data_IF_222732482576
#
_entry.id   IF_222732482576
#
_cell.length_a   1.000
_cell.length_b   1.000
_cell.length_c   1.000
_cell.angle_alpha   90.00
_cell.angle_beta   90.00
_cell.angle_gamma   90.00
#
_symmetry.space_group_name_H-M   'P 1'
#
loop_
_entity.id
_entity.type
_entity.pdbx_description
1 polymer ?
#
# COMPACT_ATOMS: atom_id res chain seq x y z
N UNK A 1 37.33 70.97 11.30
CA UNK A 1 37.14 69.97 12.76
C UNK A 1 36.24 70.69 13.85
N UNK A 2 35.02 71.18 13.44
CA UNK A 2 33.70 71.57 14.88
C UNK A 2 32.77 70.89 14.60
N UNK A 3 32.21 69.58 13.47
CA UNK A 3 31.56 68.88 13.70
C UNK A 3 31.39 67.66 14.70
N UNK A 4 32.30 67.44 15.19
CA UNK A 4 32.10 66.43 16.32
C UNK A 4 31.39 67.33 18.37
N UNK A 5 31.54 68.46 18.20
CA UNK A 5 30.92 69.01 19.45
C UNK A 5 29.32 69.41 19.24
N UNK A 6 28.79 68.11 20.07
CA UNK A 6 27.21 68.43 20.46
C UNK A 6 26.67 69.75 20.68
N UNK A 7 26.32 70.48 19.67
CA UNK A 7 25.61 71.43 20.40
C UNK A 7 24.92 71.64 21.65
N UNK A 8 23.77 70.37 21.75
CA UNK A 8 23.43 69.98 22.71
C UNK A 8 23.42 68.67 23.13
N UNK A 9 23.76 68.04 24.38
CA UNK A 9 24.25 66.84 24.44
C UNK A 9 23.13 66.30 25.02
N UNK A 10 21.91 67.12 25.87
CA UNK A 10 21.25 66.41 26.62
C UNK A 10 19.85 65.45 25.20
N UNK A 11 19.83 66.83 24.37
CA UNK A 11 18.36 66.01 22.83
C UNK A 11 19.27 65.15 22.95
N UNK A 12 20.53 64.74 22.08
CA UNK A 12 21.19 63.56 21.48
C UNK A 12 21.35 62.59 22.51
N UNK A 13 21.34 62.35 23.71
CA UNK A 13 20.76 61.33 24.77
C UNK A 13 19.68 60.76 24.67
N UNK A 14 18.46 62.13 24.75
CA UNK A 14 17.49 61.33 24.27
C UNK A 14 16.73 60.76 23.43
N UNK A 15 17.93 61.58 22.54
CA UNK A 15 17.12 60.72 20.64
C UNK A 15 17.82 59.51 20.62
N UNK A 16 18.95 59.35 21.07
CA UNK A 16 19.23 58.27 21.43
C UNK A 16 18.21 56.79 21.99
N UNK A 17 18.55 57.01 23.44
CA UNK A 17 17.24 56.31 23.46
C UNK A 17 15.98 55.93 22.87
N UNK A 18 15.43 57.21 22.37
CA UNK A 18 14.17 56.78 22.23
C UNK A 18 14.54 55.90 20.59
N UNK A 19 15.91 55.75 19.79
CA UNK A 19 15.93 55.34 18.63
C UNK A 19 16.24 54.00 19.15
N UNK A 20 17.00 53.80 20.58
CA UNK A 20 17.27 51.97 20.84
C UNK A 20 16.50 51.65 21.24
N UNK A 21 15.40 52.12 21.94
CA UNK A 21 13.94 51.78 23.06
C UNK A 21 12.87 51.27 21.14
N UNK A 22 12.91 52.06 20.47
CA UNK A 22 12.12 51.85 18.76
C UNK A 22 13.23 50.48 17.88
N UNK A 23 14.30 50.80 18.35
CA UNK A 23 14.95 48.99 17.57
C UNK A 23 15.11 48.29 18.37
N UNK A 24 14.72 48.05 19.86
CA UNK A 24 13.97 47.09 20.23
C UNK A 24 13.03 46.23 20.31
N UNK A 25 12.00 47.43 20.37
CA UNK A 25 10.69 47.27 19.63
C UNK A 25 10.68 46.60 18.88
N UNK A 26 11.31 46.99 17.21
CA UNK A 26 11.15 46.30 16.21
C UNK A 26 11.89 45.05 16.13
N UNK A 27 12.94 44.62 16.48
CA UNK A 27 13.16 43.14 16.99
C UNK A 27 11.87 42.38 18.04
N UNK A 28 12.16 42.89 18.83
CA UNK A 28 10.66 42.24 19.44
C UNK A 28 9.40 41.94 18.62
N UNK A 29 8.69 42.95 17.83
CA UNK A 29 7.90 42.68 16.53
C UNK A 29 8.09 41.77 15.55
N UNK A 30 9.37 41.81 15.30
CA UNK A 30 9.51 40.72 13.91
C UNK A 30 9.93 39.51 15.00
N UNK A 31 10.49 39.30 15.75
CA UNK A 31 10.58 37.96 16.52
C UNK A 31 8.71 37.66 16.71
N UNK A 32 8.41 37.98 17.38
CA UNK A 32 7.03 38.16 17.71
C UNK A 32 6.60 37.08 16.26
N UNK A 33 6.25 38.19 15.24
CA UNK A 33 5.24 38.02 13.80
C UNK A 33 6.08 36.56 13.27
N UNK A 34 7.29 36.44 13.60
CA UNK A 34 8.05 34.93 13.08
C UNK A 34 7.51 33.62 13.47
N UNK A 35 7.52 33.97 15.30
CA UNK A 35 6.65 32.91 16.18
C UNK A 35 5.34 32.86 15.90
N UNK A 36 4.40 33.87 15.44
CA UNK A 36 3.16 33.37 15.14
C UNK A 36 2.55 32.52 13.43
N UNK A 37 3.95 33.30 13.00
CA UNK A 37 3.88 32.43 11.16
C UNK A 37 4.32 31.32 11.38
N UNK A 38 5.20 30.18 12.05
CA UNK A 38 5.64 29.30 12.21
C UNK A 38 4.39 28.46 13.51
N UNK A 39 3.56 28.89 14.28
CA UNK A 39 2.76 28.18 14.95
C UNK A 39 1.55 27.63 13.79
N UNK A 40 1.27 28.77 12.95
CA UNK A 40 0.37 28.50 11.86
C UNK A 40 0.77 27.40 11.07
N UNK A 41 1.76 28.07 10.34
CA UNK A 41 2.67 26.83 9.46
C UNK A 41 2.74 25.66 9.76
N UNK A 42 3.30 25.15 11.11
CA UNK A 42 2.98 24.33 12.26
C UNK A 42 1.55 23.49 12.34
N UNK A 43 0.95 24.29 12.01
CA UNK A 43 -0.74 23.95 12.65
C UNK A 43 -1.30 23.11 10.94
N UNK A 44 -1.18 24.41 10.13
CA UNK A 44 -1.35 23.93 8.68
C UNK A 44 -0.90 22.73 8.37
N UNK A 45 1.02 22.16 8.53
CA UNK A 45 1.90 21.18 8.38
C UNK A 45 1.14 20.14 8.82
N UNK A 46 0.88 19.64 10.03
CA UNK A 46 0.39 18.63 10.93
C UNK A 46 -0.37 17.57 10.36
N UNK A 47 -1.13 18.17 9.42
CA UNK A 47 -2.18 17.59 8.88
C UNK A 47 -1.42 16.90 7.45
N UNK A 48 -0.61 17.41 6.62
CA UNK A 48 -0.26 17.16 5.32
C UNK A 48 1.21 15.93 5.75
N UNK A 49 0.59 14.80 5.11
CA UNK A 49 2.36 13.64 5.44
C UNK A 49 3.16 13.82 4.64
N UNK A 50 2.56 14.73 3.09
CA UNK A 50 3.90 14.57 1.85
C UNK A 50 4.62 15.06 2.03
N UNK A 51 5.02 16.12 3.15
CA UNK A 51 5.90 17.32 2.96
C UNK A 51 6.56 16.87 4.44
N UNK A 52 7.96 17.29 4.37
CA UNK A 52 8.81 17.73 5.67
C UNK A 52 8.49 18.94 6.49
N UNK A 53 8.52 18.61 7.24
CA UNK A 53 8.19 19.96 8.50
C UNK A 53 9.45 20.96 8.40
N UNK A 54 10.64 19.70 8.59
CA UNK A 54 11.75 20.36 9.14
C UNK A 54 12.28 20.82 8.01
N UNK A 55 13.73 21.33 8.28
CA UNK A 55 14.14 22.30 6.57
C UNK A 55 15.55 20.90 7.06
N UNK A 56 15.98 20.58 5.82
CA UNK A 56 17.11 19.43 5.52
C UNK A 56 18.16 19.64 6.75
N UNK A 57 18.39 18.15 7.05
CA UNK A 57 19.32 18.03 8.30
C UNK A 57 18.98 19.09 9.39
N UNK A 58 17.86 19.32 10.35
CA UNK A 58 17.06 19.59 11.21
C UNK A 58 16.33 18.82 11.67
N UNK A 59 16.34 18.04 12.92
CA UNK A 59 15.59 16.82 13.72
C UNK A 59 16.51 15.45 13.57
N UNK A 60 17.95 15.63 13.01
CA UNK A 60 18.85 14.91 13.37
C UNK A 60 19.08 14.48 14.09
N UNK A 61 19.06 14.24 15.35
CA UNK A 61 19.84 14.11 16.81
C UNK A 61 20.62 12.58 16.83
N UNK A 62 21.63 12.74 16.35
CA UNK A 62 22.70 11.70 16.36
C UNK A 62 21.72 10.43 14.97
N UNK A 63 21.52 9.11 15.74
CA UNK A 63 20.91 8.12 14.48
C UNK A 63 19.26 8.15 14.74
N UNK A 64 18.73 9.32 15.29
CA UNK A 64 17.27 9.58 15.22
C UNK A 64 17.30 10.60 14.43
N UNK A 65 16.21 10.18 13.27
CA UNK A 65 15.85 11.31 13.11
C UNK A 65 13.66 11.73 13.51
N UNK A 66 13.64 12.94 13.75
CA UNK A 66 12.65 13.36 14.62
C UNK A 66 11.12 13.15 13.34
N UNK A 67 11.41 13.49 12.16
CA UNK A 67 10.44 13.20 11.10
C UNK A 67 10.83 12.77 10.03
N UNK A 68 10.52 11.24 10.56
CA UNK A 68 10.96 9.86 9.59
C UNK A 68 9.78 9.70 8.79
N UNK A 69 8.50 10.19 9.06
CA UNK A 69 7.06 9.23 8.58
C UNK A 69 7.02 10.42 6.83
N UNK A 70 7.45 11.62 6.30
CA UNK A 70 7.37 11.44 5.25
C UNK A 70 8.45 10.49 4.10
N UNK A 71 9.54 10.46 4.62
CA UNK A 71 10.65 9.31 4.17
C UNK A 71 9.96 7.88 3.78
N UNK A 72 9.35 7.72 5.02
CA UNK A 72 8.62 5.89 4.68
C UNK A 72 7.26 6.49 3.81
N UNK A 73 6.62 7.46 3.84
CA UNK A 73 5.64 7.61 2.89
C UNK A 73 6.03 7.49 1.77
N UNK A 74 6.92 7.89 1.27
CA UNK A 74 7.80 8.64 0.22
C UNK A 74 7.83 6.85 -0.49
N UNK A 75 8.89 6.08 0.43
CA UNK A 75 9.65 4.81 -0.27
C UNK A 75 8.19 3.78 -0.55
N UNK A 76 7.09 3.63 0.64
CA UNK A 76 5.57 3.10 0.04
C UNK A 76 4.70 3.11 -1.36
N UNK A 77 5.12 4.79 -1.65
CA UNK A 77 4.67 5.54 -2.62
C UNK A 77 5.13 5.08 -3.86
N UNK A 78 6.65 5.15 -3.79
CA UNK A 78 7.26 3.92 -4.58
C UNK A 78 7.08 2.70 -4.83
N UNK A 79 6.89 2.10 -4.30
CA UNK A 79 6.58 0.49 -3.53
C UNK A 79 5.42 0.48 -4.81
N UNK A 80 4.43 1.48 -4.26
CA UNK A 80 2.90 0.94 -4.83
C UNK A 80 3.00 1.40 -6.36
N UNK A 81 3.48 2.37 -6.61
CA UNK A 81 3.80 2.39 -8.20
C UNK A 81 4.84 1.63 -8.77
N UNK A 82 5.73 0.90 -8.38
CA UNK A 82 6.44 -0.02 -9.12
C UNK A 82 5.94 -1.17 -8.46
N UNK A 83 4.99 -1.39 -8.18
CA UNK A 83 4.16 -2.78 -8.53
C UNK A 83 2.42 -3.01 -9.03
N UNK A 84 2.11 -1.61 -8.86
CA UNK A 84 0.92 -1.17 -9.61
C UNK A 84 0.98 -0.10 -10.95
N UNK A 85 1.63 -0.09 -11.68
CA UNK A 85 2.16 0.77 -12.63
C UNK A 85 0.75 0.60 -13.80
N UNK A 86 -0.32 1.58 -13.70
CA UNK A 86 -1.18 1.48 -14.37
C UNK A 86 -0.78 0.96 -15.69
N UNK A 87 0.24 0.95 -16.89
CA UNK A 87 0.40 0.72 -17.92
C UNK A 87 1.30 -0.60 -18.14
N UNK A 88 1.40 -1.10 -17.15
CA UNK A 88 1.89 -2.38 -16.91
C UNK A 88 1.20 -3.73 -16.90
N UNK A 89 -0.20 -3.23 -15.83
CA UNK A 89 -1.38 -3.49 -16.20
C UNK A 89 -2.55 -3.59 -16.90
N UNK A 90 -2.55 -2.91 -17.95
CA UNK A 90 -3.06 -2.37 -19.08
C UNK A 90 -2.44 -3.76 -20.29
N UNK A 91 -0.90 -3.62 -20.14
CA UNK A 91 -0.62 -4.23 -21.20
C UNK A 91 -0.81 -5.50 -20.85
N UNK A 92 -0.67 -6.14 -19.47
CA UNK A 92 -1.14 -7.28 -19.41
C UNK A 92 -2.45 -7.98 -19.48
N UNK A 93 -3.20 -6.93 -19.53
CA UNK A 93 -4.64 -7.03 -19.62
C UNK A 93 -4.63 -7.50 -21.62
N UNK A 94 -4.25 -6.39 -21.90
CA UNK A 94 -4.39 -6.29 -23.32
C UNK A 94 -3.75 -7.78 -23.58
N UNK A 95 -2.48 -8.46 -23.45
CA UNK A 95 -1.95 -9.38 -23.65
C UNK A 95 -2.85 -10.59 -23.19
N UNK A 96 -3.59 -10.98 -21.78
CA UNK A 96 -4.60 -11.53 -21.84
C UNK A 96 -5.75 -11.40 -22.80
N UNK A 97 -5.97 -10.72 -22.70
CA UNK A 97 -7.51 -10.28 -24.03
C UNK A 97 -6.90 -10.78 -25.73
N UNK A 98 -5.67 -11.20 -26.10
CA UNK A 98 -5.09 -11.70 -27.30
C UNK A 98 -4.98 -12.74 -26.96
N UNK A 99 -4.81 -13.18 -25.49
CA UNK A 99 -4.69 -14.99 -25.45
C UNK A 99 -6.50 -15.26 -25.61
N UNK A 100 -7.14 -14.35 -25.60
CA UNK A 100 -8.41 -14.99 -24.84
C UNK A 100 -9.30 -14.83 -26.59
N UNK A 101 -9.18 -13.88 -27.12
CA UNK A 101 -10.14 -13.57 -28.36
C UNK A 101 -9.37 -14.26 -29.57
N UNK A 102 -8.01 -14.87 -29.70
CA UNK A 102 -7.33 -14.86 -30.53
C UNK A 102 -7.24 -13.71 -32.09
N UNK A 103 -7.00 -14.06 -33.10
CA UNK A 103 -7.18 -13.40 -34.09
C UNK A 103 -8.14 -12.24 -34.23
N UNK A 104 -9.54 -12.26 -33.54
CA UNK A 104 -10.41 -11.21 -33.50
C UNK A 104 -10.14 -10.09 -32.30
N UNK A 105 -9.21 -9.66 -31.48
CA UNK A 105 -8.72 -8.43 -31.02
C UNK A 105 -8.25 -7.57 -31.49
N UNK A 106 -7.18 -7.44 -32.66
CA UNK A 106 -6.74 -6.33 -32.61
C UNK A 106 -5.73 -6.66 -33.98
N UNK A 107 -6.19 -5.90 -35.26
CA UNK A 107 -4.63 -5.61 -36.50
C UNK A 107 -3.33 -6.61 -36.15
N UNK A 108 -3.42 -7.44 -37.09
CA UNK A 108 -1.52 -8.03 -36.72
C UNK A 108 -0.73 -7.42 -37.03
N UNK A 109 -0.48 -6.18 -37.38
CA UNK A 109 0.63 -5.71 -37.35
C UNK A 109 0.67 -4.91 -36.00
N UNK A 110 -0.89 -4.54 -35.23
CA UNK A 110 -0.69 -3.72 -34.04
C UNK A 110 -0.65 -4.69 -32.94
N UNK A 111 -0.88 -6.14 -32.93
CA UNK A 111 -0.82 -6.98 -31.88
C UNK A 111 0.44 -7.12 -31.86
N UNK A 112 1.25 -7.91 -33.25
CA UNK A 112 2.96 -7.88 -33.19
C UNK A 112 3.74 -6.99 -32.46
N UNK A 113 3.60 -5.96 -32.92
CA UNK A 113 4.65 -4.76 -31.93
C UNK A 113 4.01 -4.69 -30.53
N UNK A 114 2.91 -5.02 -29.96
CA UNK A 114 2.64 -5.16 -28.49
C UNK A 114 2.57 -6.26 -27.85
N UNK A 115 2.79 -7.12 -28.49
CA UNK A 115 3.69 -8.17 -28.03
C UNK A 115 4.80 -8.32 -27.94
N UNK A 116 5.69 -7.97 -28.59
CA UNK A 116 7.28 -7.54 -28.34
C UNK A 116 7.85 -6.90 -27.48
N UNK A 117 6.57 -6.15 -27.04
CA UNK A 117 6.91 -4.84 -26.05
C UNK A 117 6.51 -5.78 -24.77
N UNK A 118 5.51 -7.03 -24.46
CA UNK A 118 4.94 -7.43 -23.63
C UNK A 118 6.19 -8.60 -23.45
N UNK A 119 6.59 -8.97 -24.21
CA UNK A 119 7.06 -10.25 -24.42
C UNK A 119 9.10 -9.59 -23.54
N UNK A 120 9.19 -8.33 -24.10
CA UNK A 120 10.87 -7.90 -23.63
C UNK A 120 10.66 -7.56 -22.05
N UNK A 121 9.50 -6.73 -21.66
CA UNK A 121 9.04 -6.57 -20.39
C UNK A 121 8.83 -6.99 -19.08
N UNK A 122 7.96 -8.55 -19.71
CA UNK A 122 7.54 -9.13 -18.40
C UNK A 122 7.78 -10.80 -19.11
N UNK A 123 9.46 -11.21 -19.29
CA UNK A 123 9.48 -12.81 -19.68
C UNK A 123 9.15 -13.78 -19.48
N UNK A 124 8.51 -13.43 -18.24
CA UNK A 124 7.86 -14.59 -16.88
C UNK A 124 6.28 -14.92 -17.90
N UNK A 125 5.61 -14.09 -18.51
CA UNK A 125 4.40 -13.97 -19.26
C UNK A 125 4.64 -14.98 -20.48
N UNK A 126 5.87 -15.57 -20.89
CA UNK A 126 6.20 -16.87 -21.52
C UNK A 126 5.94 -18.28 -21.31
N UNK A 127 6.15 -18.08 -19.74
CA UNK A 127 5.91 -19.71 -19.24
C UNK A 127 4.37 -19.70 -19.56
N UNK A 128 3.22 -18.77 -18.80
CA UNK A 128 1.26 -18.69 -19.29
C UNK A 128 1.36 -19.06 -20.68
N UNK A 129 2.43 -19.16 -21.73
CA UNK A 129 1.67 -19.27 -23.20
C UNK A 129 1.79 -20.55 -23.60
N UNK A 130 2.23 -21.33 -22.93
CA UNK A 130 2.19 -23.11 -22.70
C UNK A 130 0.86 -23.78 -23.06
N UNK A 131 -0.08 -23.93 -24.30
CA UNK A 131 -0.02 -24.93 -24.60
C UNK A 131 -1.80 -25.30 -24.47
N UNK A 132 -2.85 -24.45 -24.61
CA UNK A 132 -4.37 -24.91 -25.00
C UNK A 132 -4.49 -25.67 -26.48
N UNK A 133 -4.11 -25.51 -27.32
CA UNK A 133 -3.73 -25.99 -28.94
C UNK A 133 -2.66 -27.42 -28.90
N UNK A 134 -1.83 -27.36 -28.14
CA UNK A 134 -1.08 -28.68 -28.10
C UNK A 134 -2.06 -29.72 -26.20
N UNK A 135 -2.46 -29.42 -25.81
CA UNK A 135 -3.19 -30.02 -24.90
C UNK A 135 -4.45 -30.48 -25.56
N UNK A 136 -5.38 -29.75 -26.16
CA UNK A 136 -6.74 -30.18 -26.89
C UNK A 136 -6.08 -31.02 -27.87
N UNK A 137 -5.12 -31.07 -28.76
CA UNK A 137 -4.70 -32.15 -29.78
C UNK A 137 -3.65 -33.56 -28.63
N UNK A 138 -3.54 -33.20 -27.61
CA UNK A 138 -3.27 -34.43 -26.63
C UNK A 138 -4.10 -34.98 -26.04
N UNK A 139 -5.81 -34.00 -25.11
CA UNK A 139 -7.00 -34.78 -24.89
C UNK A 139 -7.20 -35.91 -25.76
N UNK A 140 -7.40 -35.20 -27.24
CA UNK A 140 -8.07 -35.85 -28.02
C UNK A 140 -7.85 -37.29 -28.41
N UNK A 141 -5.75 -37.14 -29.05
CA UNK A 141 -5.51 -38.00 -29.16
C UNK A 141 -5.14 -39.54 -27.81
N UNK A 142 -5.44 -38.87 -26.93
CA UNK A 142 -5.77 -39.36 -25.48
C UNK A 142 -7.03 -40.64 -25.33
N UNK A 143 -7.51 -39.98 -25.63
CA UNK A 143 -9.21 -40.41 -25.48
C UNK A 143 -9.29 -41.02 -26.39
N UNK A 144 -8.82 -40.97 -28.12
CA UNK A 144 -8.68 -41.95 -29.41
C UNK A 144 -7.72 -43.67 -28.96
N UNK A 145 -6.53 -43.14 -28.32
CA UNK A 145 -5.77 -44.00 -28.06
C UNK A 145 -6.01 -45.33 -27.23
N UNK A 146 -7.16 -44.55 -26.49
CA UNK A 146 -7.29 -45.72 -25.17
C UNK A 146 -6.08 -46.13 -24.30
N UNK A 147 -5.12 -45.23 -24.34
CA UNK A 147 -4.00 -45.57 -23.26
C UNK A 147 -4.04 -44.26 -22.18
N UNK A 148 -3.85 -45.01 -20.83
CA UNK A 148 -4.12 -44.50 -19.54
C UNK A 148 -3.27 -43.57 -19.12
N UNK A 149 -4.21 -42.36 -18.75
CA UNK A 149 -3.84 -40.71 -18.23
C UNK A 149 -2.59 -40.98 -16.74
N UNK A 150 -1.52 -41.54 -17.37
CA UNK A 150 -0.80 -41.52 -15.93
C UNK A 150 0.70 -41.18 -16.53
N UNK A 151 0.82 -39.77 -17.64
CA UNK A 151 2.25 -39.82 -17.58
C UNK A 151 1.72 -38.02 -18.22
N UNK A 152 0.96 -37.76 -18.13
CA UNK A 152 0.86 -35.96 -18.11
C UNK A 152 1.21 -34.89 -16.65
N UNK A 153 2.12 -34.87 -16.60
CA UNK A 153 2.84 -34.48 -15.63
C UNK A 153 2.03 -32.58 -15.50
N UNK A 154 0.96 -32.83 -14.29
CA UNK A 154 1.15 -31.77 -13.24
C UNK A 154 0.45 -32.16 -12.03
N UNK A 155 0.61 -33.47 -11.80
CA UNK A 155 -0.11 -34.29 -10.76
C UNK A 155 0.53 -33.62 -9.45
N UNK A 156 1.39 -32.77 -9.13
CA UNK A 156 1.81 -32.12 -7.97
C UNK A 156 0.88 -31.31 -7.49
N UNK A 157 0.35 -30.81 -8.48
CA UNK A 157 -0.28 -29.20 -8.11
C UNK A 157 -1.84 -29.85 -7.46
N UNK A 158 -2.05 -31.17 -8.47
CA UNK A 158 -3.66 -31.71 -8.53
C UNK A 158 -3.94 -32.14 -7.27
N UNK A 159 -2.34 -32.91 -7.26
CA UNK A 159 -2.45 -33.71 -5.49
C UNK A 159 -2.42 -32.86 -4.47
N UNK A 160 -1.76 -31.84 -4.50
CA UNK A 160 -1.86 -30.93 -3.35
C UNK A 160 -3.31 -30.03 -3.34
N UNK A 161 -4.04 -30.04 -3.69
CA UNK A 161 -5.26 -29.40 -4.14
C UNK A 161 -6.16 -31.13 -3.88
N UNK A 162 -5.98 -31.92 -3.89
CA UNK A 162 -6.83 -33.10 -3.18
C UNK A 162 -6.83 -33.42 -1.92
N UNK A 163 -5.39 -33.15 -1.30
CA UNK A 163 -4.83 -32.71 -0.21
C UNK A 163 -5.83 -32.24 0.49
N UNK A 164 -5.34 -30.78 0.21
CA UNK A 164 -6.55 -29.93 0.40
C UNK A 164 -7.63 -29.60 0.98
N UNK A 165 -8.81 -29.85 -0.11
CA UNK A 165 -10.03 -29.99 -0.20
C UNK A 165 -10.67 -31.11 1.21
N UNK A 166 -9.32 -32.57 1.24
CA UNK A 166 -9.89 -33.37 1.96
C UNK A 166 -9.19 -33.55 3.49
N UNK A 167 -8.51 -32.02 3.74
CA UNK A 167 -8.77 -31.55 5.00
C UNK A 167 -9.11 -30.62 5.67
N UNK A 168 -9.77 -29.80 4.53
CA UNK A 168 -10.88 -29.26 4.58
C UNK A 168 -12.02 -29.82 4.94
N UNK A 169 -12.69 -30.45 4.57
CA UNK A 169 -13.67 -31.58 4.32
C UNK A 169 -13.64 -32.25 6.07
N UNK A 170 -12.86 -32.52 6.24
CA UNK A 170 -12.30 -33.06 7.79
C UNK A 170 -12.43 -32.16 8.75
N UNK A 171 -12.25 -30.62 8.46
CA UNK A 171 -12.29 -29.36 9.22
C UNK A 171 -14.00 -29.66 9.14
N UNK A 172 -14.56 -29.45 8.25
CA UNK A 172 -16.28 -29.10 7.87
C UNK A 172 -16.93 -30.05 8.77
N UNK A 173 -16.60 -31.47 8.83
CA UNK A 173 -17.21 -32.65 9.44
C UNK A 173 -16.73 -32.45 11.35
N UNK A 174 -16.15 -31.74 12.01
CA UNK A 174 -15.24 -32.01 13.03
C UNK A 174 -15.95 -30.25 13.22
N UNK A 175 -16.48 -29.48 12.60
CA UNK A 175 -16.96 -28.48 13.08
C UNK A 175 -18.81 -28.38 13.19
N UNK A 176 -19.24 -29.00 12.15
CA UNK A 176 -20.65 -29.54 12.56
C UNK A 176 -20.97 -30.25 13.47
N UNK A 177 -20.04 -31.17 14.36
CA UNK A 177 -20.11 -31.94 15.16
C UNK A 177 -19.90 -31.40 16.51
N UNK A 178 -18.84 -30.12 16.78
CA UNK A 178 -19.28 -29.64 17.71
C UNK A 178 -20.35 -28.79 18.15
N UNK A 179 -20.82 -27.87 17.08
CA UNK A 179 -22.08 -27.31 16.67
C UNK A 179 -22.96 -28.20 17.02
N UNK A 180 -23.40 -29.83 16.65
CA UNK A 180 -24.44 -30.04 16.97
C UNK A 180 -24.41 -30.29 18.77
N UNK A 181 -23.15 -30.57 19.25
CA UNK A 181 -22.83 -31.21 20.79
C UNK A 181 -23.17 -29.88 21.74
N UNK A 182 -22.64 -28.45 21.14
CA UNK A 182 -22.88 -27.48 21.75
C UNK A 182 -24.30 -27.16 22.21
N UNK A 183 -25.47 -27.24 20.65
CA UNK A 183 -26.80 -26.89 20.23
C UNK A 183 -26.95 -28.06 21.31
N UNK A 184 -26.58 -29.44 21.53
CA UNK A 184 -27.53 -30.22 22.47
C UNK A 184 -27.53 -30.08 24.13
N UNK A 185 -26.13 -29.38 24.47
CA UNK A 185 -25.71 -29.00 25.71
C UNK A 185 -26.74 -27.79 26.33
N UNK A 186 -26.67 -26.96 25.45
CA UNK A 186 -27.38 -25.32 25.43
C UNK A 186 -29.21 -26.37 25.80
N UNK A 187 -29.30 -26.98 24.57
CA UNK A 187 -30.92 -27.08 25.18
C UNK A 187 -31.28 -28.13 26.58
N UNK A 188 -30.30 -29.11 26.68
CA UNK A 188 -30.33 -29.35 28.16
C UNK A 188 -30.16 -28.15 29.43
N UNK A 189 -29.36 -27.70 29.12
CA UNK A 189 -29.32 -26.54 30.39
C UNK A 189 -30.75 -26.23 30.62
N UNK A 190 -31.38 -25.39 29.15
CA UNK A 190 -32.59 -24.34 29.38
C UNK A 190 -33.31 -25.52 29.91
N UNK A 191 -33.41 -26.93 29.51
CA UNK A 191 -34.36 -28.04 30.53
C UNK A 191 -34.29 -28.09 31.62
N UNK A 192 -33.08 -28.16 32.03
CA UNK A 192 -32.74 -28.10 33.56
C UNK A 192 -33.34 -27.05 34.07
N UNK A 193 -33.02 -25.78 33.88
CA UNK A 193 -33.26 -24.20 34.23
C UNK A 193 -35.07 -24.35 34.66
N UNK A 194 -35.70 -25.00 33.76
CA UNK A 194 -37.42 -24.65 33.47
C UNK A 194 -37.95 -25.72 34.30
N UNK A 195 -37.30 -26.72 34.84
CA UNK A 195 -37.89 -27.62 35.97
C UNK A 195 -37.43 -26.83 37.15
N UNK A 196 -36.08 -25.99 37.46
CA UNK A 196 -35.76 -25.74 38.98
C UNK A 196 -37.20 -24.75 39.68
N UNK A 197 -37.14 -23.89 38.33
CA UNK A 197 -38.11 -22.40 38.21
C UNK A 197 -39.80 -23.11 38.37
N UNK A 198 -40.19 -24.05 38.00
CA UNK A 198 -41.19 -24.67 38.22
C UNK A 198 -41.86 -25.66 39.69
N UNK A 199 -40.68 -26.00 40.26
CA UNK A 199 -40.23 -26.26 41.80
C UNK A 199 -40.38 -25.40 42.84
N UNK A 200 -40.57 -23.97 42.91
CA UNK A 200 -40.43 -23.04 43.68
C UNK A 200 -41.79 -22.11 43.49
#
# INVERSE_FOLDING_TARGET
>A
FTAFFRARPAIANVTLVILECWSLGLTVGTMAARFFKLIMVTAFYIARIDTPMLAQGVGNIGPVALDSYPIQFRKDLVVHDAHRHPYMERLGLMYMLKLRYGDEFATNAGSAWRLIIVMSLMPWLRRYRLDEDEKEDSWEKAIEGGETLAKVEDDEDIFKLRIENERLNRRVKDLEKKLRTTQGTEMDLLASDSVEVAAS
#
